data_IF_155792228868
#
_entry.id   IF_155792228868
#
_cell.length_a   1.000
_cell.length_b   1.000
_cell.length_c   1.000
_cell.angle_alpha   90.00
_cell.angle_beta   90.00
_cell.angle_gamma   90.00
#
_symmetry.space_group_name_H-M   'P 1'
#
loop_
_entity.id
_entity.type
_entity.pdbx_description
1 polymer ?
#
# COMPACT_ATOMS: atom_id res chain seq x y z
N UNK A 1 3.58 -31.18 15.99
CA UNK A 1 3.51 -30.04 14.81
C UNK A 1 3.60 -28.97 14.89
N UNK A 2 4.58 -27.50 14.87
CA UNK A 2 4.63 -26.59 15.32
C UNK A 2 4.06 -26.09 13.74
N UNK A 3 2.58 -25.30 13.71
CA UNK A 3 1.79 -24.56 12.79
C UNK A 3 2.59 -23.60 12.06
N UNK A 4 2.81 -23.93 10.62
CA UNK A 4 3.26 -22.98 9.99
C UNK A 4 2.25 -22.05 9.79
N UNK A 5 2.68 -20.82 9.90
CA UNK A 5 1.90 -19.49 10.17
C UNK A 5 2.12 -19.04 8.66
N UNK A 6 0.62 -18.43 8.10
CA UNK A 6 0.27 -18.54 6.70
C UNK A 6 1.55 -17.42 6.50
N UNK A 7 1.42 -16.28 5.19
CA UNK A 7 2.20 -15.19 4.66
C UNK A 7 1.87 -14.30 6.23
N UNK A 8 0.72 -14.02 5.80
CA UNK A 8 -0.20 -12.99 6.39
C UNK A 8 0.16 -12.85 8.36
N UNK A 9 -0.34 -13.85 8.71
CA UNK A 9 -0.03 -14.36 9.98
C UNK A 9 1.70 -14.41 10.77
N UNK A 10 2.56 -14.32 9.56
CA UNK A 10 3.66 -14.53 9.53
C UNK A 10 4.55 -12.38 9.91
N UNK A 11 3.77 -12.17 9.11
CA UNK A 11 4.33 -10.76 8.63
C UNK A 11 3.88 -9.48 8.88
N UNK A 12 2.21 -9.77 9.49
CA UNK A 12 1.83 -8.55 10.53
C UNK A 12 2.06 -7.83 11.07
N UNK A 13 2.63 -8.88 11.98
CA UNK A 13 3.19 -7.82 13.14
C UNK A 13 4.38 -7.21 13.11
N UNK A 14 5.11 -7.78 11.93
CA UNK A 14 6.43 -6.56 11.67
C UNK A 14 5.26 -5.86 10.53
N UNK A 15 4.72 -5.89 9.72
CA UNK A 15 4.07 -4.34 9.47
C UNK A 15 3.05 -3.73 10.17
N UNK A 16 2.59 -3.82 11.26
CA UNK A 16 2.23 -3.33 12.44
C UNK A 16 3.06 -2.42 12.95
N UNK A 17 4.52 -2.84 13.50
CA UNK A 17 5.33 -1.80 13.76
C UNK A 17 5.58 -1.13 12.75
N UNK A 18 5.62 -1.36 11.49
CA UNK A 18 6.14 -0.33 10.20
C UNK A 18 5.07 0.50 9.68
N UNK A 19 3.65 0.28 10.13
CA UNK A 19 3.08 0.93 10.55
C UNK A 19 2.62 2.06 11.67
N UNK A 20 3.10 1.82 13.16
CA UNK A 20 3.48 2.90 13.97
C UNK A 20 4.26 3.50 13.40
N UNK A 21 5.92 3.23 13.24
CA UNK A 21 7.05 4.11 12.31
C UNK A 21 6.49 4.81 11.52
N UNK A 22 5.79 4.82 10.21
CA UNK A 22 5.27 5.56 9.16
C UNK A 22 4.44 6.50 9.52
N UNK A 23 3.88 6.49 10.76
CA UNK A 23 2.49 7.35 11.46
C UNK A 23 1.50 7.67 10.58
N UNK A 24 1.14 8.83 10.43
CA UNK A 24 -0.08 9.51 9.63
C UNK A 24 -1.18 8.28 9.31
N UNK A 25 -1.61 7.31 9.98
CA UNK A 25 -2.92 7.06 10.38
C UNK A 25 -2.45 5.35 9.53
N UNK A 26 -1.63 4.95 9.03
CA UNK A 26 -0.94 3.82 8.41
C UNK A 26 -1.24 2.41 9.17
N UNK A 27 -2.15 1.72 8.85
CA UNK A 27 -2.68 0.44 9.36
C UNK A 27 -2.59 -0.70 8.70
N UNK A 28 -2.46 -2.04 9.12
CA UNK A 28 -2.59 -2.76 8.42
C UNK A 28 -4.00 -3.49 7.97
N UNK A 29 -4.50 -3.31 6.90
CA UNK A 29 -6.23 -3.37 6.42
C UNK A 29 -6.43 -5.15 6.72
N UNK A 30 -7.13 -4.97 7.85
CA UNK A 30 -7.62 -6.42 8.48
C UNK A 30 -8.90 -7.23 7.53
N UNK A 31 -9.67 -6.23 6.50
CA UNK A 31 -10.88 -6.68 6.05
C UNK A 31 -10.01 -6.76 4.66
N UNK A 32 -8.83 -6.98 4.39
CA UNK A 32 -8.37 -7.65 3.02
C UNK A 32 -8.44 -8.97 3.24
N UNK A 33 -9.16 -10.04 2.72
CA UNK A 33 -9.48 -11.31 3.00
C UNK A 33 -8.55 -12.29 2.18
N UNK A 34 -6.80 -11.65 1.50
CA UNK A 34 -5.77 -12.14 0.89
C UNK A 34 -4.89 -12.47 1.51
N UNK A 35 -4.83 -13.90 1.72
CA UNK A 35 -3.60 -14.46 2.97
C UNK A 35 -2.58 -14.32 2.22
N UNK A 36 -2.31 -13.99 1.02
CA UNK A 36 -0.90 -13.84 0.41
C UNK A 36 -0.54 -12.61 0.42
N UNK A 37 -1.06 -11.48 0.66
CA UNK A 37 -0.47 -10.56 0.51
C UNK A 37 -0.97 -9.87 1.89
N UNK A 38 -0.25 -8.33 2.46
CA UNK A 38 -0.77 -7.86 3.35
C UNK A 38 -0.83 -6.31 2.31
N UNK A 39 -1.65 -5.56 3.00
CA UNK A 39 -2.30 -4.49 2.10
C UNK A 39 -2.27 -3.15 3.53
N UNK A 40 -1.37 -2.22 3.54
CA UNK A 40 -1.63 -1.24 4.23
C UNK A 40 -2.55 -0.11 3.31
N UNK A 41 -3.23 0.71 4.11
CA UNK A 41 -3.97 2.15 4.49
C UNK A 41 -3.40 3.06 5.03
N UNK A 42 -4.65 4.20 4.95
CA UNK A 42 -3.79 5.20 6.07
C UNK A 42 -5.49 5.93 5.22
N UNK A 43 -6.12 7.04 6.37
CA UNK A 43 -7.05 7.64 6.09
C UNK A 43 -6.52 9.35 5.64
N UNK A 44 -5.40 9.54 5.60
CA UNK A 44 -4.79 10.64 5.74
C UNK A 44 -4.19 10.51 3.36
N UNK A 45 -4.22 8.87 3.26
CA UNK A 45 -3.70 9.12 1.99
C UNK A 45 -4.84 8.52 1.16
N UNK A 46 -6.21 8.69 1.64
CA UNK A 46 -7.39 8.60 0.86
C UNK A 46 -7.75 7.80 -0.74
N UNK A 47 -8.00 6.48 -0.86
CA UNK A 47 -7.70 5.92 -2.34
C UNK A 47 -6.17 5.83 -2.10
N UNK A 48 -5.18 5.70 -1.56
CA UNK A 48 -3.86 4.79 -1.89
C UNK A 48 -3.65 3.40 -1.25
N UNK A 49 -3.37 3.11 -1.38
CA UNK A 49 -2.69 1.63 -0.83
C UNK A 49 -1.38 0.93 -1.08
N UNK A 50 -0.86 0.38 -0.27
CA UNK A 50 0.62 -0.36 -0.01
C UNK A 50 0.31 -1.72 0.07
N UNK A 51 0.93 -2.85 -0.70
CA UNK A 51 0.74 -4.40 -1.11
C UNK A 51 2.02 -4.35 -1.16
N UNK A 52 2.21 -5.94 -0.03
CA UNK A 52 3.03 -6.58 0.18
C UNK A 52 2.90 -7.68 -0.12
N UNK A 53 3.87 -8.62 -0.43
CA UNK A 53 3.57 -10.12 -1.06
C UNK A 53 5.02 -11.01 -0.76
N UNK A 54 5.23 -11.72 -1.16
CA UNK A 54 6.36 -12.74 -1.18
C UNK A 54 6.43 -13.17 -3.04
N UNK A 55 7.57 -12.96 -3.23
CA UNK A 55 7.80 -12.96 -4.51
C UNK A 55 9.86 -13.55 -4.63
N UNK A 56 9.81 -14.77 -5.11
CA UNK A 56 10.90 -15.19 -5.17
C UNK A 56 11.86 -15.19 -4.23
N UNK A 57 11.34 -15.69 -2.87
CA UNK A 57 11.91 -15.11 -1.47
C UNK A 57 12.44 -13.79 -1.15
N UNK A 58 11.66 -12.57 -1.58
CA UNK A 58 11.98 -11.54 -1.00
C UNK A 58 9.92 -10.91 -1.19
N UNK A 59 10.34 -9.59 0.09
CA UNK A 59 9.47 -9.35 -0.01
C UNK A 59 8.72 -8.04 -0.71
N UNK A 60 8.04 -8.29 -1.82
CA UNK A 60 7.58 -7.02 -2.93
C UNK A 60 7.08 -5.91 -2.50
N UNK A 61 7.35 -5.10 -2.21
CA UNK A 61 6.22 -4.17 -0.94
C UNK A 61 5.82 -2.40 -2.40
N UNK A 62 5.02 -2.14 -2.71
CA UNK A 62 4.02 -2.12 -3.97
C UNK A 62 3.22 -0.53 -3.09
N UNK A 63 3.44 0.55 -3.64
CA UNK A 63 2.21 1.89 -3.36
C UNK A 63 1.60 2.15 -4.78
N UNK A 64 0.29 2.10 -4.82
CA UNK A 64 -0.39 2.73 -5.79
C UNK A 64 -2.05 3.21 -5.17
N UNK A 65 -2.58 4.13 -6.28
CA UNK A 65 -4.06 4.66 -5.86
C UNK A 65 -5.23 3.55 -6.80
N UNK A 66 -5.62 3.24 -5.68
CA UNK A 66 -6.70 2.11 -6.17
C UNK A 66 -7.96 2.79 -6.84
N UNK A 67 -7.53 2.85 -8.29
CA UNK A 67 -8.46 3.88 -8.96
C UNK A 67 -9.10 2.35 -10.35
N UNK A 68 -10.12 2.74 -10.42
CA UNK A 68 -11.20 1.90 -11.51
C UNK A 68 -10.85 2.68 -12.83
N UNK A 69 -10.87 4.17 -12.74
CA UNK A 69 -10.81 4.63 -13.36
C UNK A 69 -9.42 5.42 -13.86
N UNK A 70 -8.47 5.16 -13.32
CA UNK A 70 -7.13 5.92 -13.53
C UNK A 70 -6.11 4.85 -13.41
N UNK A 71 -4.98 4.80 -14.69
CA UNK A 71 -4.14 3.25 -14.01
C UNK A 71 -2.95 4.50 -13.25
N UNK A 72 -2.86 4.84 -12.06
CA UNK A 72 -2.06 5.33 -11.58
C UNK A 72 -0.54 4.73 -11.77
N UNK A 73 0.99 5.68 -11.73
CA UNK A 73 1.78 5.33 -11.74
C UNK A 73 1.82 4.12 -10.36
N UNK A 74 2.95 3.49 -10.11
CA UNK A 74 3.16 2.42 -8.98
C UNK A 74 4.53 2.93 -8.83
N UNK A 75 4.57 2.97 -7.83
CA UNK A 75 6.05 2.27 -6.63
C UNK A 75 6.16 1.18 -6.38
N UNK A 76 7.55 0.75 -6.70
CA UNK A 76 7.68 -0.52 -6.17
C UNK A 76 9.03 -0.59 -5.56
N UNK A 77 9.39 -1.37 -4.10
CA UNK A 77 11.39 -1.63 -4.00
C UNK A 77 10.77 -3.10 -3.10
N UNK A 78 12.22 -3.81 -3.43
CA UNK A 78 12.10 -5.18 -2.59
C UNK A 78 12.84 -5.24 -1.87
N UNK A 79 12.56 -5.79 -0.40
CA UNK A 79 13.58 -6.40 0.77
C UNK A 79 13.84 -7.42 1.23
N UNK A 80 14.53 -7.59 2.18
CA UNK A 80 14.52 -9.07 2.30
C UNK A 80 13.95 -9.42 3.83
N UNK A 81 13.28 -10.47 3.39
CA UNK A 81 12.32 -10.63 4.37
C UNK A 81 12.76 -10.44 6.29
N UNK A 82 14.13 -10.83 6.13
CA UNK A 82 14.88 -10.30 7.56
C UNK A 82 15.03 -9.12 8.01
N UNK A 83 14.51 -8.25 7.14
CA UNK A 83 15.39 -6.51 7.00
C UNK A 83 14.63 -5.89 8.52
N UNK A 84 15.22 -5.44 9.17
CA UNK A 84 14.67 -4.70 10.51
C UNK A 84 13.72 -3.80 9.68
N UNK A 85 11.83 -3.64 10.74
CA UNK A 85 11.14 -3.06 10.52
C UNK A 85 11.25 -1.31 10.42
N UNK A 86 12.06 -0.98 11.24
CA UNK A 86 12.18 0.30 10.63
C UNK A 86 13.36 0.94 9.72
N UNK A 87 14.06 -0.19 8.78
CA UNK A 87 14.89 0.34 7.64
C UNK A 87 13.70 0.21 6.53
N UNK A 88 12.69 -0.94 6.72
CA UNK A 88 11.21 -1.04 5.80
C UNK A 88 10.32 0.28 5.73
N UNK A 89 10.83 0.80 7.16
CA UNK A 89 9.94 2.44 7.05
C UNK A 89 10.22 3.50 6.57
N UNK A 90 11.58 3.26 6.11
CA UNK A 90 12.40 4.51 5.72
C UNK A 90 12.75 4.15 4.38
N UNK A 91 12.64 2.86 3.82
CA UNK A 91 12.38 2.32 2.33
C UNK A 91 10.78 2.61 2.13
N UNK A 92 10.23 2.49 2.65
CA UNK A 92 8.74 2.89 2.19
C UNK A 92 8.34 4.41 2.42
N UNK A 93 9.17 4.97 2.98
CA UNK A 93 8.47 6.28 2.97
C UNK A 93 9.53 7.14 1.61
N UNK A 94 10.58 6.75 1.72
CA UNK A 94 11.76 7.41 0.69
C UNK A 94 11.05 6.89 -0.83
N UNK A 95 10.97 5.51 -1.31
CA UNK A 95 10.39 5.20 -2.33
C UNK A 95 9.12 4.77 -2.82
N UNK A 96 8.32 4.59 -1.83
CA UNK A 96 6.87 4.73 -1.75
C UNK A 96 6.27 5.61 -1.50
N UNK A 97 6.20 6.90 -0.46
CA UNK A 97 5.47 7.18 0.15
C UNK A 97 5.91 9.29 -0.98
N UNK A 98 7.19 9.11 -1.69
CA UNK A 98 7.70 10.02 -2.39
C UNK A 98 6.66 11.09 -3.03
N UNK A 99 6.16 10.56 -3.71
CA UNK A 99 4.71 11.45 -4.68
C UNK A 99 3.24 10.26 -4.14
N UNK A 100 3.12 10.03 -3.12
CA UNK A 100 1.74 9.11 -3.38
C UNK A 100 0.66 10.13 -3.04
N UNK A 101 0.94 11.51 -2.39
CA UNK A 101 -0.16 12.69 -2.46
C UNK A 101 -0.37 13.09 -3.59
N UNK A 102 0.92 13.48 -4.26
CA UNK A 102 0.79 13.92 -5.52
C UNK A 102 -0.47 13.15 -6.79
N UNK A 103 0.02 11.92 -6.38
CA UNK A 103 -0.81 10.84 -7.26
C UNK A 103 -2.27 10.44 -6.88
N UNK A 104 -2.14 10.98 -5.47
CA UNK A 104 -3.67 10.61 -4.95
C UNK A 104 -4.28 11.99 -5.29
N UNK A 105 -3.94 13.26 -5.44
CA UNK A 105 -4.95 14.58 -6.17
C UNK A 105 -5.02 14.45 -7.38
N UNK A 106 -3.98 14.09 -8.38
CA UNK A 106 -4.36 13.74 -9.88
C UNK A 106 -5.39 12.51 -9.98
N UNK A 107 -5.38 11.52 -9.39
CA UNK A 107 -6.39 10.62 -9.26
C UNK A 107 -7.72 10.90 -9.20
N UNK A 108 -8.01 11.82 -7.85
CA UNK A 108 -9.01 12.62 -7.75
C UNK A 108 -9.34 13.63 -8.70
N UNK A 109 -8.83 14.69 -9.39
CA UNK A 109 -8.95 15.39 -9.81
C UNK A 109 -9.49 14.61 -11.47
N UNK A 110 -8.86 13.45 -11.68
CA UNK A 110 -9.33 12.22 -13.01
C UNK A 110 -10.48 12.18 -12.50
N UNK A 111 -11.30 11.75 -11.86
CA UNK A 111 -12.64 11.30 -11.12
C UNK A 111 -13.48 12.49 -11.56
N UNK A 112 -13.02 13.87 -10.73
CA UNK A 112 -13.85 14.71 -11.18
C UNK A 112 -13.85 15.18 -12.41
N UNK A 113 -13.22 14.98 -12.88
CA UNK A 113 -13.40 15.27 -14.98
C UNK A 113 -14.32 14.98 -15.01
N UNK A 114 -14.31 13.02 -15.13
CA UNK A 114 -14.92 11.95 -15.63
C UNK A 114 -16.03 12.62 -15.22
N UNK A 115 -16.64 12.47 -14.28
CA UNK A 115 -18.08 13.09 -13.42
C UNK A 115 -18.53 13.90 -14.13
N UNK A 116 -17.99 14.90 -14.35
CA UNK A 116 -18.57 16.71 -14.55
C UNK A 116 -19.26 16.01 -16.70
N UNK A 117 -18.19 15.43 -17.15
CA UNK A 117 -18.21 14.81 -18.38
C UNK A 117 -19.54 13.81 -18.62
N UNK A 118 -19.78 13.15 -17.58
CA UNK A 118 -20.98 12.45 -17.55
C UNK A 118 -22.09 13.25 -17.24
N UNK A 119 -22.43 13.97 -16.37
CA UNK A 119 -23.40 15.04 -15.80
C UNK A 119 -23.64 15.76 -17.28
N UNK A 120 -22.55 15.93 -17.98
CA UNK A 120 -22.97 17.36 -19.09
C UNK A 120 -23.66 16.53 -20.12
N UNK A 121 -23.52 14.79 -20.22
CA UNK A 121 -24.00 14.29 -21.28
C UNK A 121 -25.10 13.54 -20.46
N UNK A 122 -26.13 13.86 -19.83
CA UNK A 122 -27.25 13.81 -19.19
C UNK A 122 -28.33 14.86 -19.37
#
# INVERSE_FOLDING_TARGET
MKEQKNFFERYKPVFEIVCRILGNGWRVNLLDDCQYRIKLTSPDFKNYSIHIRMEKGRLVIIGSVDSRSWRSPYHTCTVSPERNPVEIAADIEKKILSDALDNVDMAREYEQQLQQKREKKS
#
